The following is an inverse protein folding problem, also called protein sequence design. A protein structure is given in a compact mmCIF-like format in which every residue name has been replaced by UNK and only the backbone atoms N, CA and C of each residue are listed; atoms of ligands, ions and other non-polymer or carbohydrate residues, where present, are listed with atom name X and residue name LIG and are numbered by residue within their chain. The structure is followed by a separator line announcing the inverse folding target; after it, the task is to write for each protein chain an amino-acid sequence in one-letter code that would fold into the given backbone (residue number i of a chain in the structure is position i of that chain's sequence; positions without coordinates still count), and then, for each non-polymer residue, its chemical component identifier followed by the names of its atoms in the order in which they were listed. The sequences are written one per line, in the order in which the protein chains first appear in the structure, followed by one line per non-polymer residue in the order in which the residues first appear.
data_IF_010977405546
#
_entry.id   IF_010977405546
#
_cell.length_a   1.000
_cell.length_b   1.000
_cell.length_c   1.000
_cell.angle_alpha   90.00
_cell.angle_beta   90.00
_cell.angle_gamma   90.00
#
_symmetry.space_group_name_H-M   'P 1'
#
loop_
_entity.id
_entity.type
_entity.pdbx_description
1 polymer ?
#
# COMPACT_ATOMS: atom_id res chain seq x y z
N UNK A 1 32.22 -7.51 2.73
CA UNK A 1 32.13 -6.92 4.16
C UNK A 1 31.52 -5.60 3.79
N UNK A 2 30.07 -5.54 4.31
CA UNK A 2 29.20 -4.82 4.28
C UNK A 2 29.35 -3.66 5.11
N UNK A 3 29.89 -2.11 4.71
CA UNK A 3 30.41 -0.77 5.60
C UNK A 3 29.20 -0.38 6.50
N UNK A 4 29.27 -0.53 7.74
CA UNK A 4 28.66 -0.30 8.36
C UNK A 4 28.32 0.70 8.54
N UNK A 5 29.34 1.85 8.71
CA UNK A 5 29.51 3.11 8.35
C UNK A 5 28.41 3.71 7.26
N UNK A 6 28.40 3.16 5.84
CA UNK A 6 27.75 3.54 4.76
C UNK A 6 26.42 3.53 5.29
N UNK A 7 25.89 2.37 5.53
CA UNK A 7 24.42 1.85 5.96
C UNK A 7 23.86 3.43 7.37
N UNK A 8 24.87 3.75 7.88
CA UNK A 8 24.55 4.44 9.05
C UNK A 8 24.24 6.01 8.55
N UNK A 9 25.34 6.58 7.75
CA UNK A 9 25.63 7.28 6.79
C UNK A 9 24.14 7.89 5.60
N UNK A 10 23.94 6.90 5.13
CA UNK A 10 22.76 6.80 4.18
C UNK A 10 21.37 7.23 5.26
N UNK A 11 21.15 6.37 5.71
CA UNK A 11 19.60 6.63 7.47
C UNK A 11 19.43 7.68 7.96
N UNK A 12 21.13 8.45 8.25
CA UNK A 12 20.74 9.68 8.59
C UNK A 12 20.56 10.49 7.73
N UNK A 13 21.33 10.52 6.23
CA UNK A 13 20.71 11.42 5.27
C UNK A 13 19.55 11.21 4.67
N UNK A 14 18.82 10.12 4.71
CA UNK A 14 17.30 9.96 4.29
C UNK A 14 16.63 10.38 5.54
N UNK A 15 16.59 10.39 6.82
CA UNK A 15 15.94 11.41 8.02
C UNK A 15 15.35 12.45 7.70
N UNK A 16 16.62 13.06 7.15
CA UNK A 16 16.48 14.52 6.97
C UNK A 16 16.07 14.89 5.46
N UNK A 17 16.03 14.46 4.70
CA UNK A 17 14.90 14.46 3.61
C UNK A 17 13.94 14.20 3.30
N UNK A 18 12.82 15.11 2.95
CA UNK A 18 11.44 15.09 2.14
C UNK A 18 11.08 14.00 1.13
N UNK A 19 10.14 13.28 1.78
CA UNK A 19 9.86 11.92 0.94
C UNK A 19 10.03 12.22 -0.49
N UNK A 20 9.63 12.83 -0.81
CA UNK A 20 9.44 13.24 -2.39
C UNK A 20 10.94 13.52 -2.83
N UNK A 21 12.08 14.19 -2.29
CA UNK A 21 13.28 13.81 -2.72
C UNK A 21 14.13 12.56 -2.42
N UNK A 22 13.70 12.43 -1.04
CA UNK A 22 13.75 10.56 -1.21
C UNK A 22 13.57 9.31 -2.49
N UNK A 23 12.57 10.01 -2.70
CA UNK A 23 12.21 8.99 -3.86
C UNK A 23 12.22 9.54 -4.84
N UNK A 24 13.39 10.57 -5.54
CA UNK A 24 13.65 11.01 -6.70
C UNK A 24 15.14 9.77 -6.43
N UNK A 25 15.97 10.23 -5.39
CA UNK A 25 17.09 9.95 -5.15
C UNK A 25 17.06 8.59 -5.19
N UNK A 26 16.12 7.69 -4.55
CA UNK A 26 16.28 6.10 -4.75
C UNK A 26 15.70 5.45 -6.32
N UNK A 27 15.02 6.55 -7.05
CA UNK A 27 15.05 5.92 -8.48
C UNK A 27 15.83 6.17 -9.66
N UNK A 28 16.77 6.82 -9.08
CA UNK A 28 18.00 6.94 -10.28
C UNK A 28 19.05 6.49 -9.93
N UNK A 29 19.41 6.11 -8.62
CA UNK A 29 20.76 5.51 -7.80
C UNK A 29 20.48 4.22 -7.60
N UNK A 30 20.88 3.09 -8.49
CA UNK A 30 20.97 1.77 -8.51
C UNK A 30 21.90 1.36 -7.37
N UNK A 31 22.66 1.82 -6.94
CA UNK A 31 23.13 1.25 -5.87
C UNK A 31 22.67 1.67 -4.57
N UNK A 32 21.75 3.01 -4.11
CA UNK A 32 20.92 3.07 -3.23
C UNK A 32 19.81 2.54 -3.20
N UNK A 33 19.68 1.86 -4.24
CA UNK A 33 18.66 0.55 -4.38
C UNK A 33 18.85 -0.21 -3.36
N UNK A 34 19.83 -0.83 -4.11
CA UNK A 34 20.50 -1.79 -3.56
C UNK A 34 20.71 -2.25 -1.84
N UNK A 35 20.97 -0.84 -1.22
CA UNK A 35 21.11 -0.61 -0.24
C UNK A 35 20.01 -0.65 0.73
N UNK A 36 19.04 0.27 0.39
CA UNK A 36 17.91 0.23 0.94
C UNK A 36 17.17 -0.90 0.45
N UNK A 37 17.30 -1.95 -0.28
CA UNK A 37 16.56 -2.83 -0.70
C UNK A 37 16.54 -4.42 0.40
N UNK A 38 17.87 -3.94 1.61
CA UNK A 38 18.34 -4.77 2.37
C UNK A 38 17.12 -4.49 4.09
N UNK A 39 17.23 -2.96 4.10
CA UNK A 39 16.38 -2.44 4.98
C UNK A 39 14.77 -2.13 4.97
N UNK A 40 14.76 -2.41 4.14
CA UNK A 40 13.09 -1.86 3.27
C UNK A 40 12.50 -2.79 2.44
N UNK A 41 12.95 -4.27 2.39
CA UNK A 41 13.12 -4.90 1.67
C UNK A 41 11.59 -5.44 0.50
N UNK A 42 10.76 -4.63 0.79
CA UNK A 42 9.49 -5.08 0.84
C UNK A 42 8.15 -3.37 0.59
N UNK A 43 9.41 -2.45 0.51
CA UNK A 43 8.29 -1.20 0.09
C UNK A 43 8.55 -0.68 -1.08
N UNK A 44 7.57 -0.20 -1.66
CA UNK A 44 7.57 1.01 -2.70
C UNK A 44 6.58 1.74 -2.65
N UNK A 45 7.02 3.24 -2.06
CA UNK A 45 6.88 4.67 -2.06
C UNK A 45 5.90 4.96 -3.49
N UNK A 46 4.77 4.92 -4.10
CA UNK A 46 3.92 5.65 -4.69
C UNK A 46 3.01 6.96 -4.36
N UNK A 47 3.33 8.32 -5.10
CA UNK A 47 2.47 9.15 -4.72
C UNK A 47 2.21 9.53 -3.33
N UNK A 48 2.74 9.71 -2.47
CA UNK A 48 2.04 9.75 -1.06
C UNK A 48 1.69 8.76 0.08
N UNK A 49 2.09 7.61 -0.80
CA UNK A 49 1.62 5.83 -0.14
C UNK A 49 3.29 5.04 -0.44
N UNK A 50 3.02 4.75 0.62
CA UNK A 50 3.81 3.33 0.73
C UNK A 50 3.71 2.13 0.48
N UNK A 51 4.00 1.16 0.01
CA UNK A 51 3.78 -0.17 -0.64
C UNK A 51 4.64 -1.42 0.09
N UNK A 52 3.97 -2.27 0.69
CA UNK A 52 4.70 -3.18 1.60
C UNK A 52 4.44 -4.52 0.99
N UNK A 53 5.07 -5.47 0.69
CA UNK A 53 4.89 -6.64 -0.08
C UNK A 53 5.20 -7.62 0.89
N UNK A 54 3.71 -7.91 1.23
CA UNK A 54 3.55 -9.06 2.20
C UNK A 54 4.20 -10.68 1.55
N UNK A 55 4.05 -10.75 0.50
CA UNK A 55 4.32 -11.92 -0.55
C UNK A 55 4.13 -11.23 -2.42
N UNK A 56 4.50 -12.15 -3.03
CA UNK A 56 4.47 -11.59 -4.45
C UNK A 56 2.83 -11.69 -5.11
N UNK A 57 1.93 -11.58 -4.24
CA UNK A 57 0.18 -11.40 -4.66
C UNK A 57 0.08 -10.59 -3.77
N UNK A 58 0.23 -10.43 -2.32
CA UNK A 58 -0.11 -9.53 -1.22
C UNK A 58 0.48 -8.64 -0.88
N UNK A 59 -0.36 -7.57 -0.95
CA UNK A 59 0.39 -5.76 -0.60
C UNK A 59 -0.65 -5.16 0.22
N UNK A 60 0.56 -4.41 1.71
CA UNK A 60 -0.18 -3.61 2.12
C UNK A 60 -0.31 -1.79 1.54
N UNK A 61 -0.82 -0.77 1.65
CA UNK A 61 -0.67 0.36 1.48
C UNK A 61 -0.80 1.32 1.98
N UNK A 62 -0.03 2.00 2.53
CA UNK A 62 0.16 3.36 3.67
C UNK A 62 0.01 4.58 3.96
N UNK A 63 -0.63 4.99 3.91
CA UNK A 63 -0.40 6.54 4.31
C UNK A 63 0.67 7.13 4.34
N UNK A 64 1.60 7.92 3.38
CA UNK A 64 3.15 8.82 3.82
C UNK A 64 3.07 9.53 5.35
N UNK A 65 1.72 10.36 5.28
CA UNK A 65 1.61 11.27 6.11
C UNK A 65 1.59 10.72 7.42
N UNK A 66 0.11 10.05 8.13
CA UNK A 66 0.01 9.35 9.22
C UNK A 66 0.31 7.94 9.47
N UNK A 67 1.29 7.20 8.15
CA UNK A 67 1.57 5.87 8.61
C UNK A 67 0.43 4.84 8.80
N UNK A 68 -0.98 5.11 8.47
CA UNK A 68 -2.07 4.64 8.78
C UNK A 68 -2.47 3.72 7.09
N UNK A 69 -2.77 2.25 7.28
CA UNK A 69 -3.28 1.20 6.51
C UNK A 69 -4.05 2.13 5.85
N UNK A 70 -4.12 2.26 4.48
CA UNK A 70 -4.98 2.25 3.36
C UNK A 70 -5.88 1.35 2.97
N UNK A 71 -4.55 0.31 2.48
CA UNK A 71 -5.38 -1.23 1.73
C UNK A 71 -4.74 -2.32 2.48
N UNK A 72 -5.28 -3.39 2.25
CA UNK A 72 -4.72 -4.54 2.51
C UNK A 72 -5.23 -5.57 1.67
N UNK A 73 -4.46 -6.47 0.72
CA UNK A 73 -4.91 -7.21 -0.31
C UNK A 73 -4.22 -7.91 -1.60
N UNK A 74 -5.40 -8.53 -2.35
CA UNK A 74 -3.82 -9.19 -3.12
C UNK A 74 -4.34 -8.71 -4.74
N UNK A 75 -2.90 -8.47 -5.12
CA UNK A 75 -2.76 -8.06 -6.75
C UNK A 75 -2.48 -8.79 -7.09
N UNK A 76 -2.43 -8.93 -8.44
CA UNK A 76 -2.37 -9.57 -9.89
C UNK A 76 -1.58 -7.99 -11.10
N UNK A 77 -0.40 -8.52 -11.42
CA UNK A 77 0.04 -7.68 -12.52
C UNK A 77 -0.19 -6.42 -11.97
N UNK A 78 0.28 -6.07 -10.99
CA UNK A 78 0.24 -4.51 -10.43
C UNK A 78 -1.43 -3.64 -10.17
N UNK A 79 -2.19 -4.71 -10.30
CA UNK A 79 -3.67 -3.99 -9.54
C UNK A 79 -4.26 -5.18 -9.06
N UNK A 80 -5.04 -4.53 -7.85
CA UNK A 80 -5.76 -5.31 -6.84
C UNK A 80 -7.06 -6.39 -7.93
N UNK A 81 -6.61 -8.02 -7.05
CA UNK A 81 -7.28 -8.59 -8.09
C UNK A 81 -7.22 -9.84 -6.65
N UNK A 82 -8.62 -10.23 -6.27
CA UNK A 82 -8.77 -11.02 -5.33
C UNK A 82 -9.42 -10.32 -3.98
N UNK A 83 -9.31 -11.12 -2.79
CA UNK A 83 -9.56 -10.27 -1.71
C UNK A 83 -8.84 -9.34 -0.92
N UNK A 84 -9.64 -7.98 -0.81
CA UNK A 84 -8.66 -6.89 -0.40
C UNK A 84 -9.99 -6.24 1.04
N UNK A 85 -8.77 -5.01 1.52
CA UNK A 85 -9.71 -4.11 2.84
C UNK A 85 -9.46 -2.90 2.47
N UNK A 86 -9.66 -2.09 2.42
CA UNK A 86 -9.79 -0.96 2.46
C UNK A 86 -10.25 -0.13 3.74
N UNK A 87 -9.53 1.01 4.11
CA UNK A 87 -9.57 1.47 5.45
C UNK A 87 -9.74 3.00 5.46
N UNK A 88 -10.75 3.54 6.23
CA UNK A 88 -10.49 5.16 6.38
C UNK A 88 -9.36 5.43 6.99
N UNK A 89 -9.13 7.17 6.83
CA UNK A 89 -7.99 7.80 7.71
C UNK A 89 -8.09 7.35 9.18
N UNK A 90 -8.91 7.28 9.83
CA UNK A 90 -9.54 6.79 11.60
C UNK A 90 -9.13 5.26 11.85
N UNK A 91 -8.71 4.88 11.04
CA UNK A 91 -8.14 2.92 11.02
C UNK A 91 -9.25 2.46 10.89
N UNK A 92 -10.65 2.45 10.78
CA UNK A 92 -12.06 1.64 10.95
C UNK A 92 -12.04 1.14 9.36
N UNK A 93 -12.12 0.08 9.03
CA UNK A 93 -12.79 -0.86 8.01
C UNK A 93 -13.47 0.58 7.16
N UNK A 94 -13.54 0.43 6.10
CA UNK A 94 -14.59 1.25 4.61
C UNK A 94 -15.04 0.24 3.92
N UNK A 95 -13.96 -0.50 3.68
CA UNK A 95 -14.59 -2.06 2.61
C UNK A 95 -14.06 -3.14 2.97
N UNK A 96 -14.85 -4.38 2.35
CA UNK A 96 -13.79 -5.60 2.56
C UNK A 96 -14.37 -6.28 1.26
N UNK A 97 -14.11 -7.07 0.29
CA UNK A 97 -14.28 -7.82 -0.79
C UNK A 97 -13.78 -8.21 -1.65
N UNK A 98 -14.24 -8.17 -3.43
CA UNK A 98 -13.64 -9.10 -3.90
C UNK A 98 -13.19 -7.77 -4.88
N UNK A 99 -12.02 -7.79 -5.35
CA UNK A 99 -11.29 -7.23 -6.74
C UNK A 99 -11.20 -7.62 -8.31
N UNK A 100 -11.31 -7.54 -9.25
CA UNK A 100 -11.02 -7.95 -10.61
C UNK A 100 -10.05 -6.62 -11.24
N UNK A 101 -9.15 -6.44 -11.74
CA UNK A 101 -8.29 -5.76 -12.71
C UNK A 101 -8.34 -4.24 -11.51
N UNK A 102 -8.56 -3.82 -10.65
CA UNK A 102 -8.28 -2.89 -9.89
C UNK A 102 -9.85 -2.46 -9.19
N UNK A 103 -10.83 -3.39 -9.75
CA UNK A 103 -12.36 -2.68 -9.34
C UNK A 103 -13.05 -3.78 -8.38
N UNK A 104 -13.90 -2.76 -7.44
CA UNK A 104 -14.27 -3.65 -6.98
C UNK A 104 -15.32 -4.65 -7.83
N UNK A 105 -15.27 -5.97 -7.52
CA UNK A 105 -16.13 -6.71 -8.17
C UNK A 105 -16.48 -8.45 -7.55
N UNK A 106 -17.58 -8.69 -7.27
CA UNK A 106 -18.00 -10.24 -6.98
C UNK A 106 -18.73 -8.76 -5.40
N UNK A 107 -18.43 -10.15 -4.20
CA UNK A 107 -19.31 -9.78 -2.75
C UNK A 107 -18.32 -9.15 -2.45
N UNK A 108 -18.95 -7.85 -1.30
CA UNK A 108 -18.78 -7.22 -0.96
C UNK A 108 -19.44 -6.38 0.30
N UNK A 109 -18.88 -5.86 1.67
CA UNK A 109 -19.15 -5.11 2.33
C UNK A 109 -18.58 -3.65 2.55
N UNK A 110 -19.61 -2.76 2.80
CA UNK A 110 -19.10 -1.41 2.91
C UNK A 110 -19.67 -0.97 4.37
N UNK A 111 -18.97 -0.09 5.15
CA UNK A 111 -19.10 0.60 6.51
C UNK A 111 -18.66 2.02 6.78
N UNK A 112 -19.45 2.36 7.29
CA UNK A 112 -19.22 3.89 8.11
C UNK A 112 -17.85 3.93 8.34
N UNK A 113 -17.99 5.45 8.63
CA UNK A 113 -16.93 5.62 9.49
C UNK A 113 -16.67 5.58 10.87
N UNK A 114 -18.19 5.35 11.54
CA UNK A 114 -17.92 4.45 12.93
C UNK A 114 -17.91 2.94 12.86
N UNK A 115 -17.72 1.97 11.75
CA UNK A 115 -18.02 0.97 11.39
C UNK A 115 -19.30 0.26 11.22
N UNK A 116 -19.99 1.08 11.46
CA UNK A 116 -21.51 0.33 11.07
C UNK A 116 -21.27 -0.23 9.93
N UNK A 117 -21.85 -1.73 9.48
CA UNK A 117 -21.74 -2.01 7.87
C UNK A 117 -23.57 -1.29 7.48
N UNK A 118 -23.04 -0.42 6.41
CA UNK A 118 -24.31 0.07 5.48
C UNK A 118 -24.53 -0.52 4.74
N UNK A 119 -23.57 -1.21 3.83
CA UNK A 119 -23.85 -2.12 2.24
C UNK A 119 -22.92 -3.32 2.52
N UNK A 120 -24.23 -4.45 2.31
CA UNK A 120 -23.80 -5.84 1.79
C UNK A 120 -24.21 -6.26 0.68
N UNK A 121 -23.39 -6.68 -0.49
CA UNK A 121 -23.96 -7.05 -2.05
C UNK A 121 -23.30 -7.14 -2.94
N UNK A 122 -23.40 -7.54 -4.10
CA UNK A 122 -22.78 -7.87 -4.99
C UNK A 122 -22.38 -6.49 -6.03
N UNK A 123 -20.94 -6.65 -6.60
CA UNK A 123 -20.31 -5.14 -7.53
C UNK A 123 -20.27 -5.79 -8.83
N UNK A 124 -20.45 -4.75 -9.70
CA UNK A 124 -19.41 -5.59 -10.71
C UNK A 124 -18.99 -3.88 -11.60
N UNK A 125 -17.68 -4.05 -11.86
CA UNK A 125 -16.94 -3.17 -12.26
C UNK A 125 -17.07 -1.38 -11.51
N UNK A 126 -16.71 -1.65 -10.13
CA UNK A 126 -16.63 -0.91 -9.17
C UNK A 126 -18.12 -0.20 -9.03
N UNK A 127 -19.20 -1.11 -9.01
CA UNK A 127 -20.73 -0.52 -8.75
C UNK A 127 -21.14 -1.45 -8.34
N UNK A 128 -22.67 -0.58 -7.23
CA UNK A 128 -23.03 -1.79 -6.70
C UNK A 128 -24.08 -2.42 -8.07
N UNK A 129 -24.17 -3.65 -7.49
CA UNK A 129 -25.30 -4.45 -8.65
C UNK A 129 -26.01 -4.34 -8.25
N UNK A 130 -27.16 -3.56 -9.40
CA UNK A 130 -28.21 -4.08 -8.80
C UNK A 130 -29.19 -5.50 -9.44
N UNK A 131 -29.96 -5.45 -8.36
CA UNK A 131 -31.12 -6.64 -8.56
C UNK A 131 -32.09 -6.30 -9.70
#
# INVERSE_FOLDING_TARGET
MENKNEEFFWNVVFSNLSEYRLLKIIQYNKHIQKILKKNIVNYKMMSGKFIENESTTKRKIYDTYNNQLIFEGEYLNGKKNGKGKEYYDNGQLKFEGMYLNGEKNGKGKEYDIKGKLIFEGEYSNGKIKEN
#
